data_IF_820894089343
#
_entry.id   IF_820894089343
#
_cell.length_a   1.000
_cell.length_b   1.000
_cell.length_c   1.000
_cell.angle_alpha   90.00
_cell.angle_beta   90.00
_cell.angle_gamma   90.00
#
_symmetry.space_group_name_H-M   'P 1'
#
loop_
_entity.id
_entity.type
_entity.pdbx_description
1 polymer ?
#
# COMPACT_ATOMS: atom_id res chain seq x y z
N UNK A 1 21.53 -2.26 -22.67
CA UNK A 1 20.45 -1.80 -21.70
C UNK A 1 21.23 -0.45 -21.30
N UNK A 2 20.54 0.79 -21.70
CA UNK A 2 21.17 2.10 -21.08
C UNK A 2 21.26 2.26 -19.08
N UNK A 3 22.73 2.16 -18.96
CA UNK A 3 23.00 1.89 -17.10
C UNK A 3 21.71 2.90 -16.24
N UNK A 4 21.41 3.71 -17.20
CA UNK A 4 20.66 4.97 -16.14
C UNK A 4 18.88 4.65 -16.56
N UNK A 5 18.57 3.26 -16.83
CA UNK A 5 17.38 2.81 -16.86
C UNK A 5 17.18 1.90 -15.66
N UNK A 6 18.04 0.94 -15.59
CA UNK A 6 18.10 0.10 -13.91
C UNK A 6 18.46 1.14 -12.72
N UNK A 7 18.65 2.10 -12.78
CA UNK A 7 18.95 3.19 -11.51
C UNK A 7 17.39 3.70 -11.26
N UNK A 8 16.59 3.98 -11.39
CA UNK A 8 15.79 4.66 -11.14
C UNK A 8 14.48 3.55 -11.14
N UNK A 9 14.36 2.43 -11.77
CA UNK A 9 13.42 1.58 -11.10
C UNK A 9 13.13 1.18 -10.31
N UNK A 10 14.31 0.40 -9.66
CA UNK A 10 14.16 0.51 -7.78
C UNK A 10 13.89 1.29 -6.81
N UNK A 11 14.18 2.91 -7.06
CA UNK A 11 13.61 3.82 -6.65
C UNK A 11 12.12 4.11 -7.04
N UNK A 12 11.65 4.35 -7.95
CA UNK A 12 10.64 4.13 -8.44
C UNK A 12 9.35 2.95 -7.89
N UNK A 13 9.65 2.01 -7.99
CA UNK A 13 9.15 0.75 -6.94
C UNK A 13 8.50 0.59 -5.73
N UNK A 14 9.94 1.60 -4.81
CA UNK A 14 9.84 1.72 -3.57
C UNK A 14 9.03 3.34 -3.23
N UNK A 15 8.72 4.14 -3.76
CA UNK A 15 8.05 5.31 -3.72
C UNK A 15 6.76 4.65 -3.85
N UNK A 16 6.33 4.09 -4.95
CA UNK A 16 4.89 3.63 -5.29
C UNK A 16 4.60 2.54 -4.00
N UNK A 17 5.26 1.51 -3.25
CA UNK A 17 5.01 1.35 -2.27
C UNK A 17 4.65 2.10 -1.26
N UNK A 18 5.14 2.83 -0.86
CA UNK A 18 5.07 4.00 0.00
C UNK A 18 3.86 4.69 -0.11
N UNK A 19 3.62 5.10 -1.56
CA UNK A 19 2.20 5.50 -1.79
C UNK A 19 1.03 4.41 -1.97
N UNK A 20 1.32 3.65 -1.51
CA UNK A 20 -0.08 2.37 -1.45
C UNK A 20 0.01 2.10 0.18
N UNK A 21 0.76 2.17 0.57
CA UNK A 21 1.01 2.04 2.02
C UNK A 21 0.12 2.85 2.91
N UNK A 22 0.26 4.47 2.51
CA UNK A 22 -0.74 5.45 2.87
C UNK A 22 -2.03 5.54 2.18
N UNK A 23 -2.37 5.25 1.34
CA UNK A 23 -3.62 4.88 0.57
C UNK A 23 -3.93 3.46 1.43
N UNK A 24 -3.51 2.73 1.76
CA UNK A 24 -3.74 1.42 2.78
C UNK A 24 -4.18 2.33 4.19
N UNK A 25 -3.34 2.74 4.80
CA UNK A 25 -3.26 3.48 5.66
C UNK A 25 -4.72 4.55 6.13
N UNK A 26 -4.92 5.55 4.98
CA UNK A 26 -5.85 6.08 5.23
C UNK A 26 -6.99 5.50 4.83
N UNK A 27 -7.65 4.84 3.95
CA UNK A 27 -8.69 3.39 4.12
C UNK A 27 -9.34 2.78 5.27
N UNK A 28 -8.11 2.51 6.29
CA UNK A 28 -8.58 2.12 7.32
C UNK A 28 -8.66 3.07 8.45
N UNK A 29 -8.16 4.05 8.23
CA UNK A 29 -8.13 5.20 9.30
C UNK A 29 -9.95 5.46 8.84
N UNK A 30 -10.48 5.60 7.52
CA UNK A 30 -11.73 6.20 7.30
C UNK A 30 -12.91 5.09 7.36
N UNK A 31 -12.29 3.70 7.54
CA UNK A 31 -13.50 2.68 8.19
C UNK A 31 -13.72 2.44 9.28
N UNK A 32 -12.63 2.97 10.26
CA UNK A 32 -12.58 2.93 11.56
C UNK A 32 -13.30 4.12 12.12
N UNK A 33 -13.44 4.93 11.52
CA UNK A 33 -13.73 6.35 11.86
C UNK A 33 -15.55 6.18 11.41
N UNK A 34 -15.88 5.65 10.23
CA UNK A 34 -17.24 5.40 9.91
C UNK A 34 -17.73 4.39 10.09
N UNK A 35 -17.59 3.55 11.19
CA UNK A 35 -17.92 2.12 11.41
C UNK A 35 -19.29 2.16 11.30
N UNK A 36 -20.41 3.22 12.03
CA UNK A 36 -21.72 3.65 12.31
C UNK A 36 -22.32 3.63 10.86
N UNK A 37 -21.51 4.17 10.08
CA UNK A 37 -22.28 4.37 8.79
C UNK A 37 -21.93 3.05 7.68
N UNK A 38 -20.99 2.61 8.06
CA UNK A 38 -20.42 1.13 6.85
C UNK A 38 -21.35 0.11 8.15
N UNK A 39 -21.82 -0.18 8.67
CA UNK A 39 -22.09 -1.53 9.60
C UNK A 39 -21.81 -2.73 9.09
N UNK A 40 -22.23 -3.67 8.60
CA UNK A 40 -21.73 -4.89 8.74
C UNK A 40 -20.57 -4.63 7.88
N UNK A 41 -20.36 -3.90 6.58
CA UNK A 41 -19.36 -3.89 5.53
C UNK A 41 -17.90 -3.48 6.27
N UNK A 42 -18.63 -2.91 7.67
CA UNK A 42 -16.95 -2.27 8.04
C UNK A 42 -15.69 -3.45 8.10
N UNK A 43 -15.86 -4.51 8.61
CA UNK A 43 -15.23 -5.85 8.16
C UNK A 43 -14.45 -5.79 6.78
N UNK A 44 -15.22 -5.80 5.86
CA UNK A 44 -14.93 -6.04 4.81
C UNK A 44 -14.24 -5.18 4.50
N UNK A 45 -14.66 -3.80 4.51
CA UNK A 45 -13.80 -2.37 3.82
C UNK A 45 -12.02 -2.18 4.87
N UNK A 46 -12.35 -2.53 6.21
CA UNK A 46 -10.92 -3.02 7.06
C UNK A 46 -10.09 -4.25 6.40
N UNK A 47 -10.67 -5.41 5.91
CA UNK A 47 -9.66 -6.18 5.66
C UNK A 47 -9.25 -6.05 4.68
N UNK A 48 -9.83 -4.50 3.18
CA UNK A 48 -9.27 -4.32 1.95
C UNK A 48 -8.39 -3.65 2.41
N UNK A 49 -8.36 -2.54 3.46
CA UNK A 49 -7.61 -1.71 3.85
C UNK A 49 -6.36 -2.62 4.34
N UNK A 50 -6.28 -3.29 5.22
CA UNK A 50 -4.92 -4.43 5.72
C UNK A 50 -4.40 -4.83 4.86
N UNK A 51 -5.09 -4.99 3.53
CA UNK A 51 -4.83 -6.17 2.17
C UNK A 51 -3.75 -5.26 1.32
N UNK A 52 -4.03 -3.73 1.30
CA UNK A 52 -3.74 -2.88 0.38
C UNK A 52 -2.60 -1.99 1.16
N UNK A 53 -2.82 -2.03 2.89
CA UNK A 53 -1.32 -1.57 3.38
C UNK A 53 -0.47 -2.61 3.43
N UNK A 54 -0.48 -3.88 3.48
CA UNK A 54 0.43 -5.32 3.65
C UNK A 54 0.57 -5.24 2.28
N UNK A 55 0.47 -4.88 1.11
CA UNK A 55 0.79 -5.08 -0.53
C UNK A 55 1.85 -3.52 -0.85
N UNK A 56 1.39 -2.41 -0.22
CA UNK A 56 2.34 -1.44 -0.38
C UNK A 56 3.71 -1.34 1.00
N UNK A 57 3.45 -2.45 2.16
CA UNK A 57 4.68 -2.81 3.16
C UNK A 57 5.38 -3.66 2.18
N UNK A 58 4.83 -4.64 1.39
CA UNK A 58 5.96 -5.87 0.32
C UNK A 58 6.74 -4.64 -0.62
N UNK A 59 5.88 -4.64 -1.17
CA UNK A 59 6.35 -3.33 -2.45
C UNK A 59 8.08 -2.67 -1.96
N UNK A 60 7.88 -2.19 -0.47
CA UNK A 60 9.01 -1.46 -0.18
C UNK A 60 9.76 -1.87 0.55
N UNK A 61 9.54 -3.38 1.03
CA UNK A 61 10.25 -4.40 1.97
C UNK A 61 11.44 -5.30 0.52
N UNK A 62 10.51 -5.86 -0.51
CA UNK A 62 11.26 -7.00 -1.56
C UNK A 62 12.12 -6.44 -1.46
N UNK A 63 13.07 -6.61 -1.12
CA UNK A 63 14.63 -6.51 -1.88
C UNK A 63 14.77 -6.73 -3.48
N UNK A 64 14.99 -6.15 -4.22
CA UNK A 64 14.94 -6.26 -5.81
C UNK A 64 16.17 -7.23 -5.49
N UNK A 65 16.07 -8.65 -6.33
CA UNK A 65 17.68 -9.26 -7.03
C UNK A 65 18.44 -8.55 -7.73
N UNK A 66 19.59 -8.38 -7.10
CA UNK A 66 20.59 -7.89 -8.28
C UNK A 66 20.70 -8.99 -9.19
#
# INVERSE_FOLDING_TARGET
MSEKESFWFPISVKLFGILVAIIGSILLYFTFTSTSTLGVFTSLFGFLGIVILILGLLMILIKEKE
#
